data_IF_652750187735
#
_entry.id   IF_652750187735
#
_cell.length_a   1.000
_cell.length_b   1.000
_cell.length_c   1.000
_cell.angle_alpha   90.00
_cell.angle_beta   90.00
_cell.angle_gamma   90.00
#
_symmetry.space_group_name_H-M   'P 1'
#
loop_
_entity.id
_entity.type
_entity.pdbx_description
1 polymer ?
#
# COMPACT_ATOMS: atom_id res chain seq x y z
N UNK A 1 0.73 -17.66 -0.48
CA UNK A 1 2.33 -17.25 -0.34
C UNK A 1 2.72 -17.54 0.88
N UNK A 2 4.02 -18.04 1.10
CA UNK A 2 4.61 -18.19 1.99
C UNK A 2 5.90 -17.19 1.42
N UNK A 3 6.11 -16.35 2.90
CA UNK A 3 6.83 -15.24 2.29
C UNK A 3 8.58 -15.50 1.85
N UNK A 4 9.27 -16.64 2.36
CA UNK A 4 9.96 -17.41 1.94
C UNK A 4 10.39 -17.25 0.33
N UNK A 5 9.44 -18.29 0.30
CA UNK A 5 8.71 -18.34 -1.17
C UNK A 5 8.72 -16.98 -2.73
N UNK A 6 8.36 -16.43 -1.77
CA UNK A 6 8.63 -14.63 -2.57
C UNK A 6 9.83 -14.40 -2.52
N UNK A 7 10.00 -14.48 -1.38
CA UNK A 7 11.20 -13.56 -1.07
C UNK A 7 12.23 -14.26 -2.31
N UNK A 8 12.43 -15.76 -2.41
CA UNK A 8 13.24 -15.91 -3.15
C UNK A 8 12.78 -15.73 -4.49
N UNK A 9 12.08 -15.43 -5.47
CA UNK A 9 11.34 -15.31 -6.59
C UNK A 9 11.62 -13.67 -6.66
N UNK A 10 11.45 -13.16 -5.90
CA UNK A 10 11.52 -11.19 -6.33
C UNK A 10 13.16 -11.33 -5.94
N UNK A 11 13.86 -11.76 -5.67
CA UNK A 11 14.85 -11.30 -5.01
C UNK A 11 16.09 -11.11 -5.92
N UNK A 12 16.01 -12.16 -7.17
CA UNK A 12 16.66 -12.56 -8.60
C UNK A 12 16.53 -11.24 -9.28
N UNK A 13 14.95 -10.62 -8.98
CA UNK A 13 14.37 -9.34 -10.21
C UNK A 13 15.19 -8.56 -10.24
N UNK A 14 16.19 -8.04 -11.35
CA UNK A 14 16.33 -6.38 -10.97
C UNK A 14 15.88 -5.40 -11.10
N UNK A 15 14.48 -5.33 -11.88
CA UNK A 15 13.78 -4.23 -11.82
C UNK A 15 13.05 -4.12 -10.45
N UNK A 16 13.15 -4.86 -9.45
CA UNK A 16 12.41 -4.50 -8.37
C UNK A 16 12.79 -4.72 -6.70
N UNK A 17 14.20 -4.43 -7.38
CA UNK A 17 15.77 -4.87 -6.23
C UNK A 17 15.20 -3.93 -5.03
N UNK A 18 15.04 -2.52 -5.02
CA UNK A 18 14.69 -1.50 -3.79
C UNK A 18 13.49 -1.97 -3.43
N UNK A 19 12.35 -2.61 -3.74
CA UNK A 19 11.16 -3.20 -3.17
C UNK A 19 11.30 -4.13 -2.43
N UNK A 20 11.78 -5.18 -2.67
CA UNK A 20 12.22 -6.14 -2.14
C UNK A 20 13.51 -5.61 -0.83
N UNK A 21 14.40 -4.81 -0.90
CA UNK A 21 14.96 -4.54 -0.38
C UNK A 21 14.49 -3.94 1.12
N UNK A 22 13.46 -2.87 1.06
CA UNK A 22 12.38 -2.14 1.65
C UNK A 22 11.88 -3.24 2.52
N UNK A 23 11.02 -4.30 1.48
CA UNK A 23 10.10 -4.90 1.76
C UNK A 23 10.83 -5.94 3.04
N UNK A 24 11.61 -6.29 2.88
CA UNK A 24 12.35 -7.36 3.78
C UNK A 24 12.81 -6.56 5.29
N UNK A 25 13.21 -5.70 5.18
CA UNK A 25 13.39 -4.81 6.29
C UNK A 25 12.16 -4.53 7.42
N UNK A 26 10.92 -4.46 6.17
CA UNK A 26 10.01 -4.08 7.44
C UNK A 26 9.73 -5.23 7.67
N UNK A 27 9.22 -6.55 7.09
CA UNK A 27 9.22 -8.05 7.15
C UNK A 27 9.76 -8.49 8.56
N UNK A 28 10.77 -8.33 8.51
CA UNK A 28 12.18 -8.99 9.78
C UNK A 28 11.18 -8.05 11.25
N UNK A 29 10.74 -6.62 11.01
CA UNK A 29 10.56 -6.24 12.57
C UNK A 29 8.96 -5.98 12.45
N UNK A 30 8.35 -7.00 11.74
CA UNK A 30 6.63 -7.20 11.63
C UNK A 30 6.99 -8.52 12.48
N UNK A 31 8.05 -9.37 11.69
CA UNK A 31 7.52 -10.50 12.69
C UNK A 31 8.38 -10.70 14.24
N UNK A 32 9.39 -9.68 14.46
CA UNK A 32 10.05 -9.49 15.87
C UNK A 32 9.05 -8.84 16.95
N UNK A 33 7.84 -7.93 16.25
CA UNK A 33 6.77 -7.19 17.22
C UNK A 33 5.79 -8.24 17.40
N UNK A 34 5.71 -7.79 18.82
CA UNK A 34 4.61 -8.61 19.53
C UNK A 34 3.11 -8.08 19.22
N UNK A 35 3.10 -6.81 18.85
CA UNK A 35 1.94 -5.86 18.54
C UNK A 35 1.72 -6.15 17.03
N UNK A 36 2.53 -6.89 16.02
CA UNK A 36 1.78 -7.65 15.04
C UNK A 36 1.23 -8.72 15.02
N UNK A 37 -0.01 -9.20 14.85
CA UNK A 37 -0.37 -10.38 15.22
C UNK A 37 -1.11 -11.24 13.73
N UNK A 38 -0.78 -9.83 12.52
CA UNK A 38 -0.66 -10.31 11.62
C UNK A 38 -0.33 -9.29 10.20
N UNK A 39 0.13 -9.66 9.45
CA UNK A 39 0.45 -8.76 8.69
C UNK A 39 1.26 -9.68 6.59
N UNK A 40 0.65 -9.18 5.45
CA UNK A 40 0.03 -9.82 4.60
C UNK A 40 0.64 -8.50 3.29
N UNK A 41 1.64 -9.48 2.27
CA UNK A 41 1.48 -8.02 1.02
C UNK A 41 -0.21 -8.72 -0.09
N UNK A 42 -0.34 -7.85 -0.26
CA UNK A 42 -1.34 -7.49 -1.42
C UNK A 42 -1.05 -6.87 -2.68
N UNK A 43 -1.63 -6.64 -3.59
CA UNK A 43 -1.81 -5.96 -4.42
C UNK A 43 -0.69 -7.02 -5.69
N UNK A 44 -0.19 -6.13 -6.80
CA UNK A 44 0.34 -6.39 -8.00
C UNK A 44 2.20 -7.46 -7.73
N UNK A 45 2.89 -7.44 -6.05
CA UNK A 45 3.70 -8.34 -5.82
C UNK A 45 2.79 -9.85 -5.36
N UNK A 46 1.70 -9.60 -4.91
CA UNK A 46 0.80 -10.97 -4.33
C UNK A 46 0.34 -11.59 -5.55
N UNK A 47 0.30 -11.18 -6.40
CA UNK A 47 -0.41 -11.34 -8.09
C UNK A 47 0.42 -11.83 -8.89
N UNK A 48 1.82 -11.51 -8.63
CA UNK A 48 3.41 -11.66 -9.07
C UNK A 48 3.31 -11.00 -11.00
N UNK A 49 2.75 -9.87 -10.68
CA UNK A 49 2.61 -8.96 -11.71
C UNK A 49 3.24 -7.94 -11.78
N UNK A 50 3.89 -7.47 -10.49
CA UNK A 50 4.73 -6.27 -10.09
C UNK A 50 5.83 -6.11 -10.60
N UNK A 51 5.98 -4.87 -11.25
CA UNK A 51 7.20 -4.40 -12.15
C UNK A 51 8.03 -3.51 -11.31
N UNK A 52 8.72 -2.81 -11.74
CA UNK A 52 9.49 -1.35 -11.27
C UNK A 52 8.81 -0.13 -10.53
N UNK A 53 7.32 0.15 -11.08
CA UNK A 53 6.95 1.03 -10.72
C UNK A 53 5.45 0.34 -9.46
N UNK A 54 5.94 -0.58 -9.32
CA UNK A 54 4.71 -1.24 -8.67
C UNK A 54 4.77 -0.47 -7.33
N UNK A 55 3.69 -0.40 -6.30
CA UNK A 55 3.63 -0.13 -4.81
C UNK A 55 4.00 -1.56 -4.34
N UNK A 56 4.33 -1.14 -3.34
CA UNK A 56 4.54 -1.93 -2.02
C UNK A 56 2.62 -2.14 -1.03
N UNK A 57 2.08 -2.63 -1.90
CA UNK A 57 0.54 -3.21 -0.80
C UNK A 57 1.07 -3.32 0.38
N UNK A 58 1.27 -3.61 1.78
CA UNK A 58 1.37 -3.72 2.85
C UNK A 58 0.26 -3.62 4.04
N UNK A 59 -0.44 -4.55 4.57
CA UNK A 59 -1.15 -4.68 5.65
C UNK A 59 -0.61 -5.03 6.71
N UNK A 60 -0.30 -4.68 8.22
CA UNK A 60 -0.75 -5.28 8.98
C UNK A 60 -1.52 -5.03 10.14
N UNK A 61 -1.82 -6.35 10.84
CA UNK A 61 -3.06 -6.31 11.54
C UNK A 61 -2.05 -6.26 12.95
N UNK A 62 -2.64 -5.44 13.97
CA UNK A 62 -1.90 -5.16 15.04
C UNK A 62 -2.98 -5.56 16.54
N UNK A 63 -2.39 -6.22 17.51
CA UNK A 63 -3.53 -6.04 18.97
C UNK A 63 -3.71 -4.83 19.25
N UNK A 64 -4.92 -4.95 20.12
CA UNK A 64 -5.81 -4.01 20.64
C UNK A 64 -4.78 -2.75 21.33
N UNK A 65 -5.20 -1.74 21.13
CA UNK A 65 -4.80 -0.32 21.55
C UNK A 65 -3.06 0.17 20.76
N UNK A 66 -2.91 -0.80 20.00
CA UNK A 66 -0.89 -0.67 19.46
C UNK A 66 -1.07 -0.12 17.89
N UNK A 67 -1.99 0.42 17.40
CA UNK A 67 -1.77 0.40 16.42
C UNK A 67 -1.09 1.86 15.56
N UNK A 68 -0.93 2.73 16.92
CA UNK A 68 0.04 3.97 16.40
C UNK A 68 1.21 3.48 16.90
N UNK A 69 1.59 2.37 17.68
CA UNK A 69 2.75 2.33 17.96
C UNK A 69 3.62 1.53 16.72
N UNK A 70 2.76 0.38 16.03
CA UNK A 70 3.13 -0.56 14.97
C UNK A 70 3.67 0.32 13.99
N UNK A 71 2.57 1.16 13.59
CA UNK A 71 2.61 2.31 12.20
C UNK A 71 4.14 3.27 12.71
N UNK A 72 4.30 3.68 14.25
CA UNK A 72 5.49 4.11 14.18
C UNK A 72 6.94 3.66 13.88
N UNK A 73 6.70 2.42 14.34
CA UNK A 73 7.60 1.25 14.37
C UNK A 73 8.02 1.13 13.00
N UNK A 74 7.04 0.71 12.03
CA UNK A 74 7.55 0.81 10.22
C UNK A 74 8.10 2.25 10.07
N UNK A 75 7.30 3.44 10.54
CA UNK A 75 7.86 4.54 10.08
C UNK A 75 9.64 4.70 10.19
N UNK A 76 10.02 4.13 11.21
CA UNK A 76 11.34 4.89 11.59
C UNK A 76 12.52 3.90 11.00
N UNK A 77 11.83 2.64 9.92
CA UNK A 77 12.47 2.09 8.80
C UNK A 77 13.11 2.41 7.50
N UNK A 78 12.15 3.66 7.72
CA UNK A 78 12.42 4.46 6.25
C UNK A 78 12.67 6.11 6.59
N UNK A 79 14.01 6.32 6.27
CA UNK A 79 14.81 7.39 6.16
C UNK A 79 13.79 8.49 5.35
N UNK A 80 13.53 9.69 5.86
CA UNK A 80 13.43 10.86 6.03
C UNK A 80 13.59 11.65 4.36
N UNK A 81 15.17 11.41 4.29
CA UNK A 81 15.85 11.98 3.07
C UNK A 81 15.61 11.09 2.01
N UNK A 82 15.01 9.92 1.87
CA UNK A 82 14.54 9.20 0.42
C UNK A 82 13.03 9.19 0.52
N UNK A 83 12.35 9.97 1.04
CA UNK A 83 10.89 10.16 0.93
C UNK A 83 10.76 11.94 0.05
N UNK A 84 10.21 11.60 -1.27
CA UNK A 84 9.90 12.37 -2.06
C UNK A 84 8.21 13.45 -1.79
N UNK A 85 7.69 12.25 -1.54
CA UNK A 85 5.79 13.03 -1.08
C UNK A 85 5.55 11.68 -0.11
N UNK A 86 4.56 11.93 0.53
CA UNK A 86 4.21 11.28 1.91
C UNK A 86 2.17 11.81 2.16
N UNK A 87 1.68 10.85 2.07
CA UNK A 87 0.23 11.39 2.96
C UNK A 87 -0.11 10.43 3.67
N UNK A 88 -0.80 10.71 5.03
CA UNK A 88 -1.28 10.07 6.04
C UNK A 88 -2.77 9.70 5.64
N UNK A 89 -3.29 8.62 6.49
CA UNK A 89 -4.99 8.64 6.44
C UNK A 89 -5.22 7.49 7.33
N UNK A 90 -6.41 7.83 7.67
CA UNK A 90 -6.75 6.53 8.77
C UNK A 90 -8.18 5.63 8.21
N UNK A 91 -8.55 4.68 8.47
CA UNK A 91 -9.74 3.56 8.23
C UNK A 91 -10.01 3.92 9.43
N UNK A 92 -9.86 4.14 10.90
CA UNK A 92 -10.22 4.22 12.21
C UNK A 92 -9.51 4.98 13.21
N UNK A 93 -9.88 5.44 14.10
CA UNK A 93 -8.56 6.16 14.82
C UNK A 93 -7.68 5.46 15.02
N UNK A 94 -8.24 3.96 15.56
CA UNK A 94 -6.52 3.31 15.65
C UNK A 94 -6.20 2.04 14.36
N UNK A 95 -6.50 2.71 13.35
CA UNK A 95 -5.92 2.29 11.95
C UNK A 95 -5.51 3.42 11.12
N UNK A 96 -4.18 3.54 11.36
CA UNK A 96 -3.70 4.33 10.39
C UNK A 96 -3.16 3.63 9.03
N UNK A 97 -2.81 4.73 8.36
CA UNK A 97 -2.14 4.15 6.83
C UNK A 97 -1.42 5.32 6.45
N UNK A 98 -0.20 4.96 5.42
CA UNK A 98 0.58 5.85 5.06
C UNK A 98 1.09 5.48 3.31
N UNK A 99 0.92 6.51 2.60
CA UNK A 99 1.67 6.04 1.14
C UNK A 99 2.79 7.11 1.23
N UNK A 100 3.68 6.16 0.59
CA UNK A 100 5.36 7.11 0.33
C UNK A 100 5.42 7.08 -1.06
N UNK A 101 5.77 8.04 -1.72
CA UNK A 101 6.52 7.93 -2.77
C UNK A 101 8.24 8.04 -2.17
N UNK A 102 9.31 7.50 -2.88
CA UNK A 102 10.59 7.73 -2.91
C UNK A 102 11.45 8.70 -4.15
N UNK A 103 12.65 9.26 -3.88
CA UNK A 103 13.25 9.90 -4.54
C UNK A 103 13.60 8.72 -5.87
N UNK A 104 13.66 7.68 -5.84
CA UNK A 104 14.22 6.84 -6.46
C UNK A 104 12.93 6.31 -7.77
N UNK A 105 11.44 6.74 -7.61
CA UNK A 105 10.32 6.67 -7.50
C UNK A 105 10.07 5.38 -7.35
N UNK A 106 9.92 4.45 -6.56
CA UNK A 106 9.20 3.21 -6.04
C UNK A 106 8.27 3.99 -5.17
N UNK A 107 7.50 2.92 -4.12
CA UNK A 107 6.36 3.26 -3.90
C UNK A 107 6.11 2.95 -2.27
N UNK A 108 5.09 2.79 -1.44
CA UNK A 108 4.98 1.92 -0.68
C UNK A 108 3.29 2.50 -0.74
N UNK A 109 2.10 1.82 0.20
CA UNK A 109 1.44 1.72 0.87
C UNK A 109 1.37 0.83 2.08
N UNK A 110 1.65 1.29 3.25
CA UNK A 110 1.53 0.93 4.56
C UNK A 110 0.34 0.89 5.19
N UNK A 111 -0.70 0.07 5.74
CA UNK A 111 -1.62 0.00 6.66
C UNK A 111 -1.87 -0.77 7.33
N UNK A 112 -1.77 -0.07 8.70
CA UNK A 112 -2.41 -0.84 10.21
C UNK A 112 -3.67 -0.69 10.66
N UNK A 113 -3.94 -2.43 10.81
CA UNK A 113 -5.33 -2.37 10.91
C UNK A 113 -5.99 -3.12 12.45
N UNK A 114 -6.62 -2.23 13.11
CA UNK A 114 -7.03 -2.41 14.58
C UNK A 114 -7.83 -3.83 14.80
N UNK A 115 -8.00 -4.44 15.26
CA UNK A 115 -9.15 -5.63 15.67
C UNK A 115 -10.60 -5.30 15.45
N UNK A 116 -11.04 -4.06 15.91
CA UNK A 116 -12.06 -3.89 15.50
C UNK A 116 -12.14 -3.04 14.19
N UNK A 117 -11.45 -3.03 13.22
CA UNK A 117 -11.68 -2.42 11.88
C UNK A 117 -11.55 -3.50 11.30
N UNK A 118 -12.69 -3.55 10.19
CA UNK A 118 -13.14 -4.01 9.19
C UNK A 118 -12.27 -4.10 8.05
N UNK A 119 -11.38 -4.83 7.33
CA UNK A 119 -11.18 -5.03 6.56
C UNK A 119 -11.02 -6.43 6.09
N UNK A 120 -11.71 -6.83 4.96
CA UNK A 120 -11.26 -7.83 3.98
C UNK A 120 -9.72 -8.09 3.20
N UNK A 121 -9.32 -8.98 3.39
CA UNK A 121 -8.31 -9.57 2.10
C UNK A 121 -8.47 -10.17 0.99
N UNK A 122 -8.13 -9.14 0.39
CA UNK A 122 -8.19 -10.13 -0.83
C UNK A 122 -7.11 -11.21 -1.50
N UNK A 123 -7.43 -12.17 -2.12
CA UNK A 123 -6.65 -13.46 -2.48
C UNK A 123 -6.25 -12.93 -4.08
N UNK A 124 -4.98 -12.97 -4.25
CA UNK A 124 -4.18 -13.47 -3.72
C UNK A 124 -3.16 -12.71 -2.62
N UNK A 125 -2.57 -13.27 -1.56
CA UNK A 125 -2.06 -12.51 -0.63
C UNK A 125 -0.84 -13.36 -0.01
N UNK A 126 0.27 -12.58 -0.04
CA UNK A 126 1.72 -13.06 0.89
C UNK A 126 1.59 -12.92 2.23
N UNK A 127 1.99 -14.33 3.01
CA UNK A 127 2.14 -14.03 4.26
C UNK A 127 3.34 -13.85 5.01
N UNK A 128 3.53 -12.90 5.87
CA UNK A 128 4.41 -12.06 6.34
C UNK A 128 4.71 -12.62 8.04
N UNK A 129 3.20 -12.38 8.48
CA UNK A 129 2.87 -12.99 10.22
C UNK A 129 1.77 -13.14 10.19
N UNK A 130 1.11 -14.41 10.45
CA UNK A 130 0.01 -15.49 10.84
C UNK A 130 -0.52 -16.02 12.11
N UNK A 131 -0.16 -15.08 13.54
CA UNK A 131 -0.70 -15.45 14.68
C UNK A 131 -2.12 -15.54 14.99
N UNK A 132 -2.33 -17.19 15.31
CA UNK A 132 -3.73 -17.13 15.66
C UNK A 132 -4.59 -17.56 14.94
N UNK A 133 -4.01 -17.47 13.34
CA UNK A 133 -5.07 -17.99 12.70
C UNK A 133 -5.61 -16.24 12.10
N UNK A 134 -5.13 -15.37 12.03
CA UNK A 134 -5.35 -13.85 11.86
C UNK A 134 -5.91 -13.77 11.16
N UNK A 135 -4.92 -13.92 9.49
CA UNK A 135 -5.44 -13.65 8.07
C UNK A 135 -6.46 -14.57 7.52
N UNK A 136 -6.64 -15.81 7.81
CA UNK A 136 -7.66 -16.70 7.44
C UNK A 136 -9.03 -15.77 7.93
N UNK A 137 -9.20 -15.77 9.05
CA UNK A 137 -10.27 -14.39 9.95
C UNK A 137 -10.55 -13.36 8.73
N UNK A 138 -9.42 -13.01 8.09
CA UNK A 138 -9.95 -11.91 7.16
C UNK A 138 -10.24 -11.84 5.85
N UNK A 139 -9.91 -13.23 5.55
CA UNK A 139 -10.31 -13.42 3.49
C UNK A 139 -11.40 -13.24 3.39
N UNK A 140 -11.86 -12.36 2.20
CA UNK A 140 -12.81 -12.09 1.38
C UNK A 140 -13.38 -13.38 0.99
N UNK A 141 -14.72 -13.53 1.19
CA UNK A 141 -15.38 -14.84 0.57
C UNK A 141 -15.55 -14.33 -1.36
N UNK A 142 -15.55 -12.78 -1.28
CA UNK A 142 -16.31 -12.39 -2.73
C UNK A 142 -14.40 -12.27 -3.60
N UNK A 143 -14.83 -12.69 -4.88
CA UNK A 143 -13.89 -12.54 -5.81
C UNK A 143 -14.07 -10.70 -6.02
N UNK A 144 -12.45 -10.89 -6.53
CA UNK A 144 -12.30 -9.49 -6.37
C UNK A 144 -13.19 -9.48 -7.85
N UNK A 145 -13.86 -7.90 -8.07
CA UNK A 145 -14.80 -7.65 -8.83
C UNK A 145 -14.02 -6.73 -9.61
N UNK A 146 -13.25 -6.71 -11.01
CA UNK A 146 -12.37 -5.57 -11.81
C UNK A 146 -13.24 -4.33 -11.73
N UNK A 147 -14.14 -3.85 -11.32
CA UNK A 147 -15.00 -2.79 -11.81
C UNK A 147 -14.70 -1.77 -10.00
N UNK A 148 -13.19 -1.89 -9.76
CA UNK A 148 -13.07 -0.11 -8.16
C UNK A 148 -13.32 0.64 -9.11
N UNK A 149 -14.57 1.44 -8.34
CA UNK A 149 -14.90 2.90 -8.52
C UNK A 149 -13.78 3.40 -8.31
N UNK A 150 -12.98 3.92 -9.02
CA UNK A 150 -11.71 4.44 -7.81
C UNK A 150 -12.20 5.83 -7.49
N UNK A 151 -12.02 5.62 -6.44
CA UNK A 151 -12.37 7.70 -5.97
C UNK A 151 -11.41 8.07 -6.37
N UNK A 152 -11.68 9.19 -6.97
CA UNK A 152 -10.58 10.26 -7.36
C UNK A 152 -10.53 11.39 -6.27
N UNK A 153 -9.30 12.05 -6.42
CA UNK A 153 -9.57 13.50 -5.43
C UNK A 153 -9.57 12.91 -3.74
N UNK A 154 -9.73 11.99 -3.38
CA UNK A 154 -9.59 11.43 -2.30
C UNK A 154 -8.84 12.08 -0.83
N UNK A 155 -8.46 12.30 -1.20
CA UNK A 155 -7.57 13.57 -0.48
C UNK A 155 -6.87 14.92 -0.37
N UNK A 156 -7.59 15.36 -1.45
CA UNK A 156 -7.83 16.92 -1.98
C UNK A 156 -6.40 17.21 -2.12
N UNK A 157 -6.21 18.45 -2.25
CA UNK A 157 -4.66 18.96 -2.59
C UNK A 157 -3.60 18.58 -2.33
N UNK A 158 -3.87 17.69 -0.93
CA UNK A 158 -2.55 16.92 -0.57
C UNK A 158 -2.00 15.46 -1.16
N UNK A 159 -3.33 15.07 -1.62
CA UNK A 159 -3.13 13.86 -2.55
C UNK A 159 -2.80 13.76 -4.22
N UNK A 160 -3.01 15.53 -4.56
CA UNK A 160 -2.52 15.07 -5.93
C UNK A 160 -1.30 14.51 -6.37
N UNK A 161 0.02 14.61 -5.56
CA UNK A 161 1.34 14.07 -5.90
C UNK A 161 0.99 12.79 -6.12
N UNK A 162 0.11 12.06 -5.06
CA UNK A 162 -0.38 10.68 -5.57
C UNK A 162 -1.06 9.91 -6.25
N UNK A 163 -1.81 10.87 -7.10
CA UNK A 163 -2.72 10.71 -8.24
C UNK A 163 -2.23 10.93 -9.39
N UNK A 164 -1.47 12.10 -9.75
CA UNK A 164 -0.32 12.49 -10.83
C UNK A 164 0.64 11.12 -10.80
N UNK A 165 1.19 10.39 -9.61
CA UNK A 165 1.99 9.29 -9.81
C UNK A 165 1.63 8.36 -10.34
N UNK A 166 0.16 7.71 -10.54
CA UNK A 166 -0.69 7.07 -10.24
C UNK A 166 -0.52 6.93 -12.36
N UNK A 167 -0.63 8.34 -12.22
CA UNK A 167 -1.35 8.49 -13.91
C UNK A 167 0.54 8.23 -14.38
N UNK A 168 1.16 8.45 -13.78
CA UNK A 168 2.52 8.83 -14.45
C UNK A 168 2.64 6.83 -14.80
N UNK A 169 2.85 5.93 -13.76
CA UNK A 169 2.37 4.81 -13.96
C UNK A 169 2.12 4.05 -15.56
N UNK A 170 1.09 4.86 -15.21
CA UNK A 170 0.35 4.37 -15.98
C UNK A 170 0.81 4.62 -17.99
N UNK A 171 1.45 6.06 -18.01
CA UNK A 171 1.80 6.42 -18.90
C UNK A 171 2.88 5.82 -19.31
N UNK A 172 3.66 5.29 -18.41
CA UNK A 172 5.08 4.36 -18.02
C UNK A 172 4.90 3.38 -18.74
N UNK A 173 4.02 2.12 -18.95
CA UNK A 173 3.52 1.38 -18.88
C UNK A 173 2.42 1.03 -20.36
N UNK A 174 2.21 2.17 -21.14
CA UNK A 174 1.82 2.31 -22.21
C UNK A 174 0.22 2.71 -22.43
N UNK A 175 -0.17 2.21 -21.01
CA UNK A 175 -1.52 2.59 -20.60
C UNK A 175 -2.00 4.14 -20.51
N UNK A 176 -2.57 4.63 -21.96
CA UNK A 176 -2.94 6.01 -22.40
C UNK A 176 -3.56 6.46 -22.32
N UNK A 177 -5.14 5.30 -22.45
CA UNK A 177 -6.37 5.54 -22.22
C UNK A 177 -6.92 5.90 -21.15
N UNK A 178 -6.16 4.37 -20.03
CA UNK A 178 -6.04 4.69 -18.48
C UNK A 178 -5.81 5.70 -18.08
N UNK A 179 -4.47 6.51 -18.32
CA UNK A 179 -4.18 7.59 -17.86
C UNK A 179 -4.82 8.87 -17.77
N UNK A 180 -5.40 8.91 -19.42
CA UNK A 180 -6.51 10.12 -20.01
C UNK A 180 -7.23 10.17 -19.17
N UNK A 181 -8.27 8.72 -19.23
CA UNK A 181 -9.76 8.79 -18.18
C UNK A 181 -9.76 9.25 -17.00
N UNK A 182 -8.82 8.67 -16.56
CA UNK A 182 -8.30 9.17 -14.82
C UNK A 182 -8.01 10.27 -14.58
N UNK A 183 -7.30 11.27 -15.61
CA UNK A 183 -6.93 12.73 -15.44
C UNK A 183 -8.00 13.40 -15.80
N UNK A 184 -9.03 12.92 -16.54
CA UNK A 184 -10.24 13.90 -16.83
C UNK A 184 -11.06 13.72 -16.08
N UNK A 185 -11.57 12.57 -14.86
CA UNK A 185 -12.56 12.44 -13.80
C UNK A 185 -11.17 13.18 -12.42
N UNK A 186 -10.08 13.12 -12.37
CA UNK A 186 -9.19 13.90 -11.68
C UNK A 186 -9.97 15.71 -11.86
N UNK A 187 -9.44 16.19 -12.88
CA UNK A 187 -9.65 17.18 -13.01
C UNK A 187 -11.60 17.84 -12.89
N UNK A 188 -12.32 17.40 -13.22
CA UNK A 188 -13.85 17.21 -13.06
C UNK A 188 -13.88 17.54 -11.36
N UNK A 189 -13.18 16.36 -10.52
CA UNK A 189 -13.52 16.23 -9.43
C UNK A 189 -12.77 17.13 -8.47
N UNK A 190 -11.72 17.78 -8.97
CA UNK A 190 -11.16 19.17 -8.63
C UNK A 190 -12.27 20.80 -8.95
N UNK A 191 -12.27 20.83 -9.97
CA UNK A 191 -13.99 21.40 -10.29
C UNK A 191 -14.76 21.79 -8.98
N UNK A 192 -15.23 20.50 -9.40
CA UNK A 192 -16.32 20.14 -8.17
C UNK A 192 -16.27 20.71 -6.63
N UNK A 193 -14.93 20.57 -6.06
CA UNK A 193 -14.50 20.58 -4.88
C UNK A 193 -14.51 21.85 -4.84
N UNK A 194 -14.98 22.74 -5.59
CA UNK A 194 -14.53 24.19 -5.36
C UNK A 194 -13.52 24.97 -4.62
N UNK A 195 -12.23 24.47 -5.29
CA UNK A 195 -11.10 25.20 -4.96
C UNK A 195 -11.31 26.48 -5.20
N UNK A 196 -11.64 27.27 -4.56
CA UNK A 196 -11.63 28.64 -5.01
C UNK A 196 -10.04 29.16 -5.09
N UNK A 197 -9.42 29.93 -6.19
CA UNK A 197 -8.32 31.10 -6.45
C UNK A 197 -8.29 31.33 -5.16
N UNK A 198 -6.81 31.13 -5.21
CA UNK A 198 -6.14 32.05 -3.21
C UNK A 198 -5.47 32.76 -4.32
#
# INVERSE_FOLDING_TARGET
MQFEEFIDRWESNPSTTLQIALLMRIAVALQESTECIGAAIVGSFAKESADRLSDIDLIAFCSDGTGHSLFRMVGQLISPAEILFAVDGKHSPDSPYRKLIFADMTSIEFHVIAPDTKLELEQPFVEIVNRGLCLESRVSQRHASADRNMTVFRYGDRGLAWELFNCLKWLWRGELDAARDYLIKLGKAIEASGVKDR
#
